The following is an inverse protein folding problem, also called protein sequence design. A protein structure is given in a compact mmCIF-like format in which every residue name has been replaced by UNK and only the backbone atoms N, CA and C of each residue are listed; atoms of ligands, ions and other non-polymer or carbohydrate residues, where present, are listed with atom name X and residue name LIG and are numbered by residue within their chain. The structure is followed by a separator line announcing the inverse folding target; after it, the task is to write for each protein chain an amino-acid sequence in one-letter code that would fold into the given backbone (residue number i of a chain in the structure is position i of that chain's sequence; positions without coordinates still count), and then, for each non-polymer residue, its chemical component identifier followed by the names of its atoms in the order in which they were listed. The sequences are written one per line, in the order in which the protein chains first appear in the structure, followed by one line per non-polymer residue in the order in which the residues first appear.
data_IF_853345962982
#
_entry.id   IF_853345962982
#
_cell.length_a   1.000
_cell.length_b   1.000
_cell.length_c   1.000
_cell.angle_alpha   90.00
_cell.angle_beta   90.00
_cell.angle_gamma   90.00
#
_symmetry.space_group_name_H-M   'P 1'
#
loop_
_entity.id
_entity.type
_entity.pdbx_description
1 polymer ?
#
# COMPACT_ATOMS: atom_id res chain seq x y z
N UNK A 1 24.14 -23.07 6.91
CA UNK A 1 23.13 -21.68 7.68
C UNK A 1 22.17 -21.52 7.03
N UNK A 2 21.17 -21.69 7.86
CA UNK A 2 19.74 -21.56 7.68
C UNK A 2 19.39 -20.16 7.25
N UNK A 3 19.71 -19.36 6.07
CA UNK A 3 19.12 -18.12 5.82
C UNK A 3 17.69 -17.81 6.41
N UNK A 4 17.51 -17.11 7.08
CA UNK A 4 16.01 -16.89 7.64
C UNK A 4 15.56 -16.03 6.51
N UNK A 5 14.43 -16.17 6.06
CA UNK A 5 13.56 -15.62 4.77
C UNK A 5 13.20 -14.49 5.97
N UNK A 6 13.20 -13.36 5.25
CA UNK A 6 12.88 -11.82 6.33
C UNK A 6 11.14 -12.20 6.00
N UNK A 7 10.68 -12.08 7.19
CA UNK A 7 9.26 -12.50 7.07
C UNK A 7 8.37 -11.32 6.42
N UNK A 8 8.15 -11.55 5.05
CA UNK A 8 6.97 -10.33 4.41
C UNK A 8 5.50 -10.34 5.15
N UNK A 9 5.59 -10.83 6.35
CA UNK A 9 4.38 -10.91 6.95
C UNK A 9 4.39 -9.11 7.79
N UNK A 10 5.27 -8.68 7.33
CA UNK A 10 4.93 -7.09 8.22
C UNK A 10 4.57 -6.12 7.21
N UNK A 11 5.35 -6.18 6.06
CA UNK A 11 4.48 -5.34 4.70
C UNK A 11 3.27 -5.89 4.77
N UNK A 12 2.88 -7.20 4.46
CA UNK A 12 1.29 -7.46 4.29
C UNK A 12 0.27 -7.14 5.54
N UNK A 13 0.83 -7.18 6.47
CA UNK A 13 -0.18 -6.58 7.92
C UNK A 13 -0.42 -5.23 8.10
N UNK A 14 0.20 -4.49 7.23
CA UNK A 14 0.40 -2.73 6.95
C UNK A 14 -0.40 -2.54 5.92
N UNK A 15 -0.38 -3.47 4.91
CA UNK A 15 -0.77 -3.33 3.90
C UNK A 15 -2.27 -3.31 3.68
N UNK A 16 -2.45 -4.25 4.50
CA UNK A 16 -3.93 -5.00 5.02
C UNK A 16 -4.94 -4.08 5.62
N UNK A 17 -4.53 -3.35 6.98
CA UNK A 17 -4.94 -2.55 7.68
C UNK A 17 -5.55 -1.15 6.81
N UNK A 18 -4.23 -0.83 5.63
CA UNK A 18 -4.44 0.64 5.05
C UNK A 18 -6.20 0.35 3.82
N UNK A 19 -6.01 -1.12 3.82
CA UNK A 19 -7.33 -2.23 2.85
C UNK A 19 -8.46 -1.53 3.67
N UNK A 20 -8.90 -2.06 4.99
CA UNK A 20 -9.98 -1.57 5.15
C UNK A 20 -10.37 -0.13 5.39
N UNK A 21 -9.84 1.12 4.52
CA UNK A 21 -10.20 2.08 4.51
C UNK A 21 -11.47 2.33 3.55
N UNK A 22 -11.25 1.16 2.47
CA UNK A 22 -12.76 1.27 1.69
C UNK A 22 -14.01 1.17 1.44
N UNK A 23 -13.97 0.64 3.36
CA UNK A 23 -15.03 0.13 3.81
C UNK A 23 -15.99 1.57 4.80
N UNK A 24 -15.33 2.99 4.96
CA UNK A 24 -15.56 3.72 5.76
C UNK A 24 -16.20 4.54 4.84
N UNK A 25 -15.71 5.36 3.51
CA UNK A 25 -15.62 6.02 2.36
C UNK A 25 -16.94 5.51 1.19
N UNK A 26 -18.14 5.38 1.98
CA UNK A 26 -19.06 5.06 1.07
C UNK A 26 -18.55 3.85 -0.71
N UNK A 27 -18.70 2.70 -0.48
CA UNK A 27 -19.18 2.16 -2.01
C UNK A 27 -20.67 2.54 -2.16
N UNK A 28 -21.07 3.98 -1.55
CA UNK A 28 -22.59 3.97 -2.38
C UNK A 28 -22.10 4.55 -3.98
N UNK A 29 -22.74 4.40 -4.85
CA UNK A 29 -22.81 4.88 -6.43
C UNK A 29 -23.59 5.79 -6.45
N UNK A 30 -23.59 6.99 -5.11
CA UNK A 30 -24.84 8.31 -5.15
C UNK A 30 -23.71 9.12 -4.54
N UNK A 31 -23.42 10.05 -5.81
CA UNK A 31 -22.81 11.52 -5.43
C UNK A 31 -23.26 11.88 -4.13
N UNK A 32 -22.41 11.94 -3.21
CA UNK A 32 -23.05 12.68 -2.07
C UNK A 32 -21.34 13.17 -0.97
N UNK A 33 -20.93 14.51 -1.28
CA UNK A 33 -19.69 14.89 -0.91
C UNK A 33 -18.06 14.43 -0.50
N UNK A 34 -17.58 14.57 -1.87
CA UNK A 34 -16.60 14.54 -1.71
C UNK A 34 -15.96 15.71 -1.94
N UNK A 35 -14.84 15.76 -0.75
CA UNK A 35 -13.52 16.98 -1.01
C UNK A 35 -12.77 16.91 -2.00
N UNK A 36 -13.14 17.90 -2.87
CA UNK A 36 -12.09 17.85 -3.96
C UNK A 36 -10.78 17.34 -3.61
N UNK A 37 -10.77 16.12 -4.86
CA UNK A 37 -10.00 15.16 -5.04
C UNK A 37 -10.36 13.61 -4.65
N UNK A 38 -11.26 13.76 -3.80
CA UNK A 38 -11.83 12.14 -3.49
C UNK A 38 -12.97 11.60 -4.13
N UNK A 39 -13.50 11.90 -5.08
CA UNK A 39 -13.49 11.22 -6.44
C UNK A 39 -12.94 10.07 -7.16
N UNK A 40 -13.33 8.91 -7.19
CA UNK A 40 -12.86 7.52 -7.70
C UNK A 40 -11.29 7.33 -6.88
N UNK A 41 -11.19 7.48 -5.60
CA UNK A 41 -9.98 7.16 -4.92
C UNK A 41 -9.69 5.99 -4.51
N UNK A 42 -10.76 5.55 -4.47
CA UNK A 42 -10.68 4.11 -4.30
C UNK A 42 -10.52 2.88 -5.39
N UNK A 43 -10.82 3.43 -6.76
CA UNK A 43 -10.38 3.14 -7.89
C UNK A 43 -8.98 2.63 -8.07
N UNK A 44 -8.18 4.36 -7.85
CA UNK A 44 -6.87 4.48 -8.22
C UNK A 44 -6.18 3.25 -7.08
N UNK A 45 -6.13 3.75 -5.83
CA UNK A 45 -6.10 3.08 -4.90
C UNK A 45 -6.15 1.74 -4.98
N UNK A 46 -6.95 0.72 -5.08
CA UNK A 46 -7.37 -0.52 -5.27
C UNK A 46 -6.55 -1.47 -6.40
N UNK A 47 -6.38 -0.38 -8.05
CA UNK A 47 -5.47 -0.73 -8.45
C UNK A 47 -3.99 -0.70 -8.30
N UNK A 48 -3.78 0.16 -7.56
CA UNK A 48 -2.53 0.12 -7.10
C UNK A 48 -1.95 -1.58 -5.82
N UNK A 49 -2.82 -1.23 -5.03
CA UNK A 49 -2.98 -2.30 -3.92
C UNK A 49 -2.60 -3.61 -4.55
N UNK A 50 -3.56 -3.61 -5.70
CA UNK A 50 -3.42 -4.94 -6.82
C UNK A 50 -1.99 -5.15 -7.09
N UNK A 51 -1.61 -4.00 -8.33
CA UNK A 51 -0.10 -4.03 -8.44
C UNK A 51 0.85 -4.16 -7.42
N UNK A 52 0.92 -3.53 -6.04
CA UNK A 52 1.90 -4.37 -5.20
C UNK A 52 1.20 -5.65 -4.60
N UNK A 53 0.55 -6.41 -3.93
CA UNK A 53 0.05 -7.85 -4.35
C UNK A 53 0.97 -8.59 -5.32
N UNK A 54 0.52 -8.10 -6.40
CA UNK A 54 0.91 -9.13 -7.33
C UNK A 54 2.40 -8.96 -7.72
N UNK A 55 3.35 -8.22 -7.33
CA UNK A 55 4.63 -7.85 -6.77
C UNK A 55 5.51 -8.55 -5.86
N UNK A 56 4.57 -8.35 -4.87
CA UNK A 56 4.77 -9.40 -3.61
C UNK A 56 4.70 -10.41 -3.68
N UNK A 57 3.54 -11.09 -4.28
CA UNK A 57 3.87 -12.26 -4.91
C UNK A 57 4.63 -12.76 -6.08
N UNK A 58 5.16 -12.21 -6.71
CA UNK A 58 6.16 -12.68 -7.34
C UNK A 58 7.56 -12.39 -7.08
N UNK A 59 7.82 -11.39 -6.07
CA UNK A 59 9.27 -11.76 -5.47
C UNK A 59 9.04 -13.05 -4.14
N UNK A 60 7.80 -13.31 -3.70
CA UNK A 60 7.72 -14.61 -2.76
C UNK A 60 8.05 -15.65 -3.63
N UNK A 61 7.59 -15.99 -4.71
CA UNK A 61 7.88 -17.30 -5.32
C UNK A 61 9.30 -16.90 -6.16
N UNK A 62 9.80 -15.65 -6.45
CA UNK A 62 10.79 -15.56 -7.29
C UNK A 62 12.11 -14.13 -6.67
N UNK A 63 12.75 -14.77 -5.84
CA UNK A 63 13.67 -13.40 -5.08
C UNK A 63 14.40 -12.17 -5.84
N UNK A 64 14.77 -12.86 -6.86
CA UNK A 64 15.43 -11.94 -7.99
C UNK A 64 15.78 -10.69 -7.76
N UNK A 65 16.63 -9.76 -7.92
CA UNK A 65 17.12 -8.47 -8.21
C UNK A 65 15.72 -7.83 -9.23
N UNK A 66 15.35 -8.81 -10.16
CA UNK A 66 13.90 -7.98 -11.30
C UNK A 66 12.98 -7.76 -10.44
N UNK A 67 12.29 -9.00 -9.33
CA UNK A 67 11.64 -8.93 -8.46
C UNK A 67 11.45 -8.27 -7.65
N UNK A 68 12.15 -8.08 -7.16
CA UNK A 68 12.68 -6.82 -5.79
C UNK A 68 12.64 -5.81 -6.58
N UNK A 69 13.35 -4.99 -7.25
CA UNK A 69 12.95 -3.63 -7.98
C UNK A 69 11.92 -3.34 -8.48
N UNK A 70 11.01 -4.28 -8.75
CA UNK A 70 9.52 -4.45 -9.06
C UNK A 70 8.62 -4.45 -7.95
N UNK A 71 8.73 -4.93 -6.83
CA UNK A 71 8.17 -4.89 -5.39
C UNK A 71 8.27 -3.74 -5.21
N UNK A 72 9.62 -2.80 -4.67
CA UNK A 72 9.88 -1.71 -4.68
C UNK A 72 8.96 -0.66 -5.60
N UNK A 73 8.58 -0.85 -6.55
CA UNK A 73 8.41 0.44 -7.41
C UNK A 73 7.04 0.18 -7.24
N UNK A 74 6.40 -0.69 -7.57
CA UNK A 74 4.83 -1.03 -7.22
C UNK A 74 4.55 -0.51 -5.95
N UNK A 75 4.95 -0.87 -4.74
CA UNK A 75 5.07 -0.61 -3.39
C UNK A 75 5.30 1.11 -3.34
N UNK A 76 6.09 1.59 -3.75
CA UNK A 76 6.13 2.91 -3.75
C UNK A 76 5.15 3.65 -4.49
N UNK A 77 4.46 3.28 -5.64
CA UNK A 77 3.18 3.42 -6.18
C UNK A 77 2.24 3.75 -5.52
N UNK A 78 1.84 2.28 -4.51
CA UNK A 78 0.90 2.34 -4.17
C UNK A 78 0.82 3.04 -2.75
N UNK A 79 2.17 3.55 -1.77
CA UNK A 79 2.18 4.62 -0.99
C UNK A 79 1.91 6.34 -1.44
N UNK A 80 2.37 6.00 -3.25
CA UNK A 80 1.96 7.34 -3.66
C UNK A 80 0.44 8.25 -3.53
N UNK A 81 -0.39 6.56 -4.16
CA UNK A 81 -1.62 6.60 -4.05
C UNK A 81 -2.25 6.68 -2.47
N UNK A 82 -2.00 6.32 -1.60
CA UNK A 82 -2.53 6.60 -0.30
C UNK A 82 -2.00 7.90 0.50
N UNK A 83 -0.32 8.23 0.05
CA UNK A 83 -0.51 9.68 0.32
C UNK A 83 -1.35 10.91 -0.44
N UNK A 84 -1.90 10.55 -1.80
CA UNK A 84 -2.90 11.12 -2.40
C UNK A 84 -4.34 11.65 -1.74
N UNK A 85 -4.73 10.34 -1.11
CA UNK A 85 -6.02 9.97 -0.45
C UNK A 85 -5.85 10.77 0.91
N UNK A 86 -4.76 11.59 1.71
CA UNK A 86 -5.19 11.62 2.98
C UNK A 86 -6.21 12.66 3.28
N UNK A 87 -6.57 13.53 2.47
CA UNK A 87 -7.40 14.67 2.45
C UNK A 87 -8.69 14.14 2.47
N UNK A 88 -8.91 13.01 2.44
CA UNK A 88 -10.25 11.83 1.92
C UNK A 88 -10.07 11.15 3.17
N UNK A 89 -9.17 10.82 4.10
CA UNK A 89 -9.28 10.24 5.41
C UNK A 89 -10.32 11.49 6.81
N UNK A 90 -10.80 10.46 7.17
CA UNK A 90 -11.29 11.24 8.63
C UNK A 90 -10.41 11.53 9.24
N UNK A 91 -10.35 13.49 10.18
CA UNK A 91 -9.29 13.76 10.98
C UNK A 91 -9.55 12.59 11.85
N UNK A 92 -9.95 12.38 12.83
CA UNK A 92 -9.94 10.79 13.64
C UNK A 92 -8.49 10.01 13.36
N UNK A 93 -8.64 9.88 12.10
CA UNK A 93 -8.17 8.50 11.68
C UNK A 93 -6.44 9.13 10.82
N UNK A 94 -6.55 10.11 10.63
CA UNK A 94 -5.24 10.95 9.35
C UNK A 94 -3.99 10.19 10.38
N UNK A 95 -3.77 10.78 11.67
CA UNK A 95 -2.45 10.58 12.01
C UNK A 95 -2.35 9.11 12.09
N UNK A 96 -3.12 7.89 12.41
CA UNK A 96 -2.76 6.81 12.16
C UNK A 96 -2.46 5.84 10.70
N UNK A 97 -2.96 7.18 10.09
CA UNK A 97 -3.08 6.49 8.28
C UNK A 97 -1.62 7.29 7.97
N UNK A 98 -1.52 8.43 8.23
CA UNK A 98 0.40 9.22 8.10
C UNK A 98 1.15 7.88 8.25
N UNK A 99 1.20 7.59 9.92
CA UNK A 99 2.31 6.61 10.26
C UNK A 99 2.30 5.39 9.60
N UNK A 100 1.10 4.68 9.34
CA UNK A 100 0.97 2.94 8.57
C UNK A 100 1.58 3.69 7.22
N UNK A 101 1.09 4.68 6.47
CA UNK A 101 1.87 4.59 5.18
C UNK A 101 3.59 5.10 5.26
N UNK A 102 3.73 5.79 6.33
CA UNK A 102 5.27 5.97 6.48
C UNK A 102 5.75 5.12 7.11
N UNK A 103 5.22 3.76 7.81
CA UNK A 103 6.07 2.53 8.06
C UNK A 103 6.08 1.69 7.10
N UNK A 104 4.97 1.82 6.43
CA UNK A 104 5.47 1.17 4.94
C UNK A 104 5.95 1.39 4.10
N UNK A 105 6.65 2.79 3.61
CA UNK A 105 7.47 3.20 2.84
C UNK A 105 8.90 2.85 3.38
N UNK A 106 8.91 3.13 4.44
CA UNK A 106 10.46 2.99 5.71
C UNK A 106 10.64 1.02 5.16
N UNK A 107 9.64 0.35 5.43
CA UNK A 107 9.72 -1.34 4.91
C UNK A 107 9.96 -1.44 3.51
N UNK A 108 9.43 -0.76 2.50
CA UNK A 108 9.86 -1.11 1.21
C UNK A 108 11.29 -0.44 0.91
N UNK A 109 11.04 0.85 1.44
CA UNK A 109 13.10 1.65 1.16
C UNK A 109 13.94 0.72 2.00
N UNK A 110 13.78 0.03 2.97
CA UNK A 110 14.66 -1.15 3.28
C UNK A 110 14.70 -2.61 2.80
N UNK A 111 14.06 -2.60 2.15
CA UNK A 111 14.07 -3.99 1.31
C UNK A 111 15.54 -4.11 0.71
N UNK A 112 16.24 -4.77 0.90
CA UNK A 112 17.28 -5.07 0.32
C UNK A 112 17.19 -5.90 -1.14
N UNK A 113 17.82 -5.18 -2.26
CA UNK A 113 17.38 -6.17 -3.44
C UNK A 113 19.07 -6.74 -4.09
N UNK A 114 19.39 -7.55 -3.28
CA UNK A 114 20.88 -8.09 -2.57
C UNK A 114 20.98 -9.37 -3.55
N UNK A 115 19.70 -10.36 -4.28
CA UNK A 115 19.53 -11.59 -4.42
C UNK A 115 19.20 -11.63 -5.63
#
# INVERSE_FOLDING_TARGET
MKKTKKSHIGLLYIASNLLMLSGFVGCSKDDGIGTAGCTNWSEKYLSQAESYTNALTAYSNDPSVSNCNKLKTEGLSYVKALEGILNCVPTANLANYKSDISDLKAEINSTACDE
#
